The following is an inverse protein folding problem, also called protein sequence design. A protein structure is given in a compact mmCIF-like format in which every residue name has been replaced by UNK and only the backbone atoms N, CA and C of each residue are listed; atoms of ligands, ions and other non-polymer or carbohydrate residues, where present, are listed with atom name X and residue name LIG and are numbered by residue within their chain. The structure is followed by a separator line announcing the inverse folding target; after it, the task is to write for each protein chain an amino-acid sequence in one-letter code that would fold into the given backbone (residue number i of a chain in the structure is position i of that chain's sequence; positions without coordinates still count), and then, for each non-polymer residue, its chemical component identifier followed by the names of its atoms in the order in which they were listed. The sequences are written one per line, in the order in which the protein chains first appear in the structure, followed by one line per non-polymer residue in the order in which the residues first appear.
data_IF_641519982179
#
_entry.id   IF_641519982179
#
_cell.length_a   1.000
_cell.length_b   1.000
_cell.length_c   1.000
_cell.angle_alpha   90.00
_cell.angle_beta   90.00
_cell.angle_gamma   90.00
#
_symmetry.space_group_name_H-M   'P 1'
#
loop_
_entity.id
_entity.type
_entity.pdbx_description
1 polymer ?
#
# COMPACT_ATOMS: atom_id res chain seq x y z
N UNK A 1 0.77 -4.16 4.54
CA UNK A 1 0.21 -3.32 3.27
C UNK A 1 -1.14 -3.63 2.47
N UNK A 2 -2.22 -2.75 2.45
CA UNK A 2 -3.29 -3.04 2.00
C UNK A 2 -3.26 -3.07 0.30
N UNK A 3 -2.04 -2.38 -0.29
CA UNK A 3 -1.73 -2.52 -1.44
C UNK A 3 -0.27 -2.82 -2.09
N UNK A 4 -0.56 -2.97 -3.70
CA UNK A 4 1.02 -3.12 -4.46
C UNK A 4 0.73 -2.37 -5.30
N UNK A 5 2.51 -1.52 -5.84
CA UNK A 5 2.40 -1.00 -6.90
C UNK A 5 3.52 -1.40 -8.23
N UNK A 6 2.81 -1.64 -9.17
CA UNK A 6 3.86 -1.96 -10.36
C UNK A 6 3.89 -0.49 -11.47
N UNK A 7 5.18 -0.30 -11.87
CA UNK A 7 5.56 0.66 -12.18
C UNK A 7 5.74 -0.22 -13.83
N UNK A 8 4.75 0.34 -15.28
CA UNK A 8 5.27 -0.01 -16.40
C UNK A 8 6.46 0.67 -16.98
N UNK A 9 7.51 0.02 -17.72
CA UNK A 9 8.38 0.75 -18.36
C UNK A 9 7.93 1.61 -19.79
N UNK A 10 6.88 1.28 -19.95
CA UNK A 10 5.74 1.60 -20.98
C UNK A 10 4.72 1.87 -20.89
N UNK A 11 4.22 3.07 -20.72
CA UNK A 11 2.67 3.38 -20.07
C UNK A 11 1.84 2.10 -21.17
N UNK A 12 2.29 2.42 -22.00
CA UNK A 12 1.19 1.05 -23.19
C UNK A 12 1.82 0.04 -23.67
N UNK A 13 2.58 -0.44 -23.28
CA UNK A 13 3.84 -1.72 -23.99
C UNK A 13 4.59 -2.50 -22.83
N UNK A 14 4.25 -3.56 -21.91
CA UNK A 14 4.51 -3.57 -21.00
C UNK A 14 5.61 -4.60 -21.51
N UNK A 15 7.03 -4.55 -21.29
CA UNK A 15 8.64 -4.55 -21.64
C UNK A 15 8.64 -5.34 -20.27
N UNK A 16 8.73 -4.33 -19.26
CA UNK A 16 9.04 -4.69 -17.58
C UNK A 16 7.96 -4.09 -16.25
N UNK A 17 8.27 -4.99 -15.73
CA UNK A 17 6.57 -4.40 -14.09
C UNK A 17 8.13 -4.18 -13.30
N UNK A 18 8.23 -2.98 -12.77
CA UNK A 18 8.96 -3.00 -11.59
C UNK A 18 7.93 -2.87 -10.18
N UNK A 19 8.22 -3.64 -9.53
CA UNK A 19 7.55 -3.56 -8.32
C UNK A 19 8.40 -1.86 -7.08
N UNK A 20 7.13 -1.37 -7.10
CA UNK A 20 7.03 0.00 -5.79
C UNK A 20 6.97 -0.81 -4.54
N UNK A 21 7.42 0.06 -3.81
CA UNK A 21 7.14 -0.10 -2.13
C UNK A 21 6.15 0.54 -1.79
N UNK A 22 5.25 0.09 -1.22
CA UNK A 22 4.04 0.49 -0.88
C UNK A 22 3.99 1.49 -0.04
N UNK A 23 4.86 1.38 0.91
CA UNK A 23 5.36 2.70 1.98
C UNK A 23 5.65 3.90 1.66
N UNK A 24 6.01 4.21 0.32
CA UNK A 24 6.63 5.32 -0.56
C UNK A 24 5.80 5.73 -1.01
N UNK A 25 4.94 5.46 -1.49
CA UNK A 25 3.48 4.97 -2.49
C UNK A 25 2.06 6.00 -1.48
N UNK A 26 1.21 7.06 -2.67
CA UNK A 26 0.35 7.61 -2.21
C UNK A 26 -0.17 7.62 -3.50
N UNK A 27 -1.65 7.09 -3.56
CA UNK A 27 -2.57 7.41 -4.29
C UNK A 27 -3.44 8.67 -4.57
N UNK A 28 -3.21 9.28 -5.66
CA UNK A 28 -3.71 10.66 -5.93
C UNK A 28 -4.94 10.91 -6.59
N UNK A 29 -6.26 11.37 -5.84
CA UNK A 29 -7.46 11.21 -6.21
C UNK A 29 -8.03 12.98 -6.26
N UNK A 30 -9.02 13.02 -6.96
CA UNK A 30 -9.36 14.04 -7.43
C UNK A 30 -10.13 15.49 -6.80
N UNK A 31 -9.41 16.17 -6.05
CA UNK A 31 -10.48 17.02 -4.54
C UNK A 31 -11.53 17.27 -5.16
N UNK A 32 -12.24 17.81 -6.55
CA UNK A 32 -13.10 18.77 -6.92
C UNK A 32 -13.86 17.43 -7.55
N UNK A 33 -13.73 16.37 -8.28
CA UNK A 33 -14.80 15.54 -8.59
C UNK A 33 -14.27 13.94 -7.92
N UNK A 34 -14.95 13.09 -7.04
CA UNK A 34 -15.31 12.48 -6.40
C UNK A 34 -15.57 11.09 -7.14
N UNK A 35 -16.11 11.32 -8.22
CA UNK A 35 -16.08 10.43 -9.94
C UNK A 35 -14.73 10.18 -10.70
N UNK A 36 -14.26 11.17 -10.53
CA UNK A 36 -12.92 10.53 -11.60
C UNK A 36 -12.03 9.69 -11.13
N UNK A 37 -12.41 9.58 -9.97
CA UNK A 37 -11.23 8.05 -9.35
C UNK A 37 -10.01 8.55 -9.44
N UNK A 38 -8.79 7.76 -9.21
CA UNK A 38 -7.89 7.86 -9.37
C UNK A 38 -7.22 8.57 -10.25
N UNK A 39 -6.56 9.79 -10.12
CA UNK A 39 -6.12 10.94 -11.27
C UNK A 39 -4.24 10.52 -11.45
N UNK A 40 -3.60 9.72 -10.15
CA UNK A 40 -2.17 9.43 -10.17
C UNK A 40 -1.97 8.92 -9.12
N UNK A 41 -0.69 8.54 -8.95
CA UNK A 41 0.58 8.44 -8.04
C UNK A 41 1.88 9.20 -8.07
N UNK A 42 1.57 8.67 -6.49
CA UNK A 42 3.08 9.85 -6.10
C UNK A 42 3.78 9.28 -5.17
N UNK A 43 5.38 8.72 -5.70
CA UNK A 43 6.50 8.17 -5.10
C UNK A 43 7.25 9.36 -3.79
N UNK A 44 7.20 9.38 -3.05
CA UNK A 44 8.46 9.78 -1.90
C UNK A 44 9.61 8.63 -1.63
N UNK A 45 11.00 9.43 -2.19
CA UNK A 45 12.29 8.42 -1.48
C UNK A 45 13.26 9.50 -1.43
N UNK A 46 13.85 9.94 -0.49
CA UNK A 46 14.57 10.21 0.32
C UNK A 46 14.44 11.72 0.14
N UNK A 47 13.23 12.71 -0.26
CA UNK A 47 12.89 13.90 -0.05
C UNK A 47 12.27 14.03 -1.92
N UNK A 48 12.54 13.23 -2.49
CA UNK A 48 12.34 13.54 -3.91
C UNK A 48 10.93 13.04 -4.13
N UNK A 49 9.93 14.48 -4.54
CA UNK A 49 8.47 13.87 -5.21
C UNK A 49 8.97 13.06 -6.52
N UNK A 50 8.04 11.98 -6.63
CA UNK A 50 7.86 11.49 -8.36
C UNK A 50 6.80 11.23 -8.51
N UNK A 51 5.82 11.92 -9.72
CA UNK A 51 4.29 11.43 -10.06
C UNK A 51 4.10 10.86 -11.35
N UNK A 52 3.45 9.60 -10.91
CA UNK A 52 3.23 8.83 -12.20
C UNK A 52 1.66 8.96 -12.70
N UNK A 53 1.36 9.01 -13.77
CA UNK A 53 0.17 8.71 -14.51
C UNK A 53 -0.72 7.76 -14.12
N UNK A 54 -1.89 7.47 -14.43
CA UNK A 54 -2.56 6.52 -14.05
C UNK A 54 -2.33 5.06 -14.78
N UNK A 55 -2.04 5.61 -16.36
CA UNK A 55 -1.85 4.42 -17.10
C UNK A 55 -0.48 3.47 -17.14
N UNK A 56 0.27 4.61 -16.01
CA UNK A 56 1.86 4.09 -15.94
C UNK A 56 1.56 3.28 -14.94
N UNK A 57 0.99 2.47 -14.25
CA UNK A 57 0.66 1.86 -12.84
C UNK A 57 -0.55 0.66 -13.27
N UNK A 58 0.48 -0.22 -12.35
CA UNK A 58 -1.19 -1.44 -12.60
C UNK A 58 -0.89 -1.01 -11.00
N UNK A 59 -2.03 -1.47 -10.32
CA UNK A 59 -2.30 -0.97 -9.07
C UNK A 59 -3.32 -1.93 -8.45
N UNK A 60 -3.18 -2.41 -7.78
CA UNK A 60 -4.04 -3.42 -6.88
C UNK A 60 -4.04 -3.54 -5.05
N UNK A 61 -4.95 -3.76 -4.96
CA UNK A 61 -5.49 -3.89 -3.55
C UNK A 61 -6.01 -4.71 -3.22
N UNK A 62 -6.44 -4.70 -1.43
CA UNK A 62 -7.13 -5.21 -0.54
C UNK A 62 -8.72 -4.69 -0.95
N UNK A 63 -9.58 -4.67 -0.56
CA UNK A 63 -10.91 -4.92 -0.02
C UNK A 63 -10.81 -3.94 1.09
N UNK A 64 -11.14 -2.76 1.32
CA UNK A 64 -11.69 -1.76 2.04
C UNK A 64 -13.14 -1.20 1.91
N UNK A 65 -14.05 -1.68 3.37
CA UNK A 65 -15.67 -1.62 3.70
C UNK A 65 -15.55 0.26 3.14
N UNK A 66 -14.72 1.09 3.24
CA UNK A 66 -14.91 2.53 3.68
C UNK A 66 -14.25 3.24 2.89
N UNK A 67 -13.31 2.82 2.08
CA UNK A 67 -12.39 3.67 0.80
C UNK A 67 -12.58 1.93 -0.16
N UNK A 68 -13.00 3.00 -1.31
CA UNK A 68 -13.36 2.60 -2.93
C UNK A 68 -12.06 3.32 -3.67
N UNK A 69 -11.03 4.00 -3.41
CA UNK A 69 -10.09 4.47 -4.16
C UNK A 69 -8.19 4.10 -3.74
N UNK A 70 -8.29 4.39 -1.96
CA UNK A 70 -7.00 4.58 -1.44
C UNK A 70 -6.47 2.46 -1.35
N UNK A 71 -5.39 2.42 -0.43
CA UNK A 71 -4.88 1.19 0.26
C UNK A 71 -5.96 0.16 0.46
N UNK A 72 -6.26 -0.80 0.64
CA UNK A 72 -6.95 -1.76 1.34
C UNK A 72 -6.74 -2.14 2.92
N UNK A 73 -7.44 -2.78 3.44
CA UNK A 73 -6.73 -3.64 5.04
C UNK A 73 -6.43 -4.38 4.76
N UNK A 74 -4.90 -4.63 5.47
CA UNK A 74 -3.87 -5.34 5.09
C UNK A 74 -4.23 -6.49 6.24
N UNK A 75 -4.13 -7.58 5.42
CA UNK A 75 -4.36 -8.85 6.45
C UNK A 75 -3.49 -9.20 7.76
N UNK A 76 -1.96 -8.69 7.75
CA UNK A 76 -0.74 -8.39 8.54
C UNK A 76 -1.90 -7.28 9.56
N UNK A 77 -2.32 -6.33 9.64
CA UNK A 77 -3.15 -5.72 10.00
C UNK A 77 -4.25 -5.76 11.38
N UNK A 78 -4.78 -5.87 10.90
CA UNK A 78 -5.51 -7.05 11.11
C UNK A 78 -5.63 -8.26 11.88
N UNK A 79 -4.27 -9.22 11.98
CA UNK A 79 -3.47 -9.99 12.53
C UNK A 79 -2.90 -9.67 13.56
N UNK A 80 -2.56 -8.18 13.36
CA UNK A 80 -1.18 -7.77 14.60
C UNK A 80 -1.82 -8.06 16.00
N UNK A 81 -3.25 -7.81 16.23
CA UNK A 81 -3.50 -8.00 18.03
C UNK A 81 -3.33 -9.25 18.22
N UNK A 82 -3.95 -10.19 17.63
CA UNK A 82 -3.95 -11.48 18.06
C UNK A 82 -1.96 -11.95 18.15
N UNK A 83 -0.98 -11.80 17.18
CA UNK A 83 0.04 -11.73 17.07
C UNK A 83 0.90 -11.03 18.69
N UNK A 84 0.39 -9.61 18.47
CA UNK A 84 1.05 -9.17 19.85
C UNK A 84 0.74 -9.34 21.18
N UNK A 85 -0.71 -10.01 21.28
CA UNK A 85 -1.09 -10.98 22.43
C UNK A 85 -0.21 -12.25 22.87
N UNK A 86 0.13 -12.91 21.61
CA UNK A 86 0.74 -14.11 21.94
C UNK A 86 2.51 -13.76 21.60
N UNK A 87 2.62 -12.77 21.10
CA UNK A 87 4.17 -12.36 21.37
C UNK A 87 4.52 -12.01 22.96
N UNK A 88 2.92 -11.00 23.60
CA UNK A 88 3.57 -10.81 25.03
C UNK A 88 3.46 -11.43 26.15
N UNK A 89 2.85 -12.62 25.82
CA UNK A 89 2.23 -13.98 26.76
C UNK A 89 3.61 -15.13 26.69
N UNK A 90 3.89 -14.70 25.55
CA UNK A 90 5.57 -15.61 25.21
C UNK A 90 7.21 -14.77 26.11
N UNK A 91 6.48 -13.85 26.00
CA UNK A 91 7.48 -12.23 26.82
C UNK A 91 7.20 -12.87 28.17
N UNK A 92 6.20 -12.69 28.82
CA UNK A 92 5.97 -12.40 30.01
C UNK A 92 6.43 -14.05 30.63
N UNK A 93 6.03 -15.58 30.04
CA UNK A 93 6.08 -16.83 30.47
C UNK A 93 7.92 -16.80 30.14
N UNK A 94 9.07 -16.53 29.37
CA UNK A 94 10.08 -17.03 29.29
C UNK A 94 10.66 -15.61 30.61
N UNK A 95 10.31 -14.48 31.35
CA UNK A 95 10.78 -14.10 32.40
C UNK A 95 10.33 -14.22 33.77
N UNK A 96 9.11 -15.12 33.49
CA UNK A 96 8.63 -15.82 35.07
C UNK A 96 9.24 -17.20 35.37
N UNK A 97 9.45 -17.69 33.94
CA UNK A 97 10.55 -18.77 34.13
C UNK A 97 11.98 -19.26 34.30
N UNK A 98 12.68 -18.03 33.56
CA UNK A 98 13.58 -17.88 34.40
C UNK A 98 14.07 -17.46 35.66
#
# INVERSE_FOLDING_TARGET
YGAGYWLKDRPNVTKELQRLNPSTMRVLTSPTDPTAGIIGFEQQVKGKETRFKPEQMVYYRYYHPEDDLGPGVSPLQVACQAADLAYNANVWASQFFS
#
